data_IF_953237176847
#
_entry.id   IF_953237176847
#
_cell.length_a   1.000
_cell.length_b   1.000
_cell.length_c   1.000
_cell.angle_alpha   90.00
_cell.angle_beta   90.00
_cell.angle_gamma   90.00
#
_symmetry.space_group_name_H-M   'P 1'
#
loop_
_entity.id
_entity.type
_entity.pdbx_description
1 polymer ?
#
# COMPACT_ATOMS: atom_id res chain seq x y z
N UNK A 1 8.64 -2.58 -8.87
CA UNK A 1 8.42 -4.31 -8.94
C UNK A 1 8.42 -4.87 -10.34
N UNK A 2 8.35 -5.97 -10.56
CA UNK A 2 8.27 -6.63 -11.39
C UNK A 2 7.51 -7.99 -11.24
N UNK A 3 6.97 -7.92 -12.91
CA UNK A 3 5.91 -9.37 -12.68
C UNK A 3 5.65 -10.24 -14.31
N UNK A 4 5.60 -11.42 -14.20
CA UNK A 4 5.69 -11.67 -15.31
C UNK A 4 4.09 -11.45 -16.29
N UNK A 5 4.36 -11.11 -17.44
CA UNK A 5 3.28 -10.94 -17.93
C UNK A 5 2.34 -11.84 -19.45
N UNK A 6 2.91 -12.63 -19.20
CA UNK A 6 2.92 -13.51 -20.00
C UNK A 6 3.22 -13.02 -21.15
N UNK A 7 4.19 -12.96 -21.27
CA UNK A 7 5.05 -12.51 -22.72
C UNK A 7 6.64 -12.87 -21.92
N UNK A 8 7.54 -12.42 -23.05
CA UNK A 8 8.73 -12.96 -22.88
C UNK A 8 9.44 -11.80 -22.13
N UNK A 9 8.91 -10.40 -21.98
CA UNK A 9 9.33 -9.18 -20.94
C UNK A 9 8.75 -9.34 -20.03
N UNK A 10 8.83 -8.85 -18.67
CA UNK A 10 8.05 -8.80 -17.51
C UNK A 10 7.51 -7.48 -17.45
N UNK A 11 6.20 -7.13 -17.17
CA UNK A 11 6.10 -5.51 -16.80
C UNK A 11 6.49 -5.53 -15.56
N UNK A 12 7.30 -4.05 -15.74
CA UNK A 12 8.12 -3.27 -14.47
C UNK A 12 7.67 -1.82 -14.53
N UNK A 13 6.75 -1.97 -12.59
CA UNK A 13 6.88 -0.60 -12.17
C UNK A 13 8.05 0.98 -12.80
N UNK A 14 7.16 2.02 -12.59
CA UNK A 14 8.04 3.18 -12.54
C UNK A 14 8.39 2.78 -10.78
N UNK A 15 9.77 3.49 -10.53
CA UNK A 15 10.37 3.33 -8.96
C UNK A 15 9.46 4.32 -8.24
N UNK A 16 8.83 3.92 -7.15
CA UNK A 16 8.24 4.62 -6.01
C UNK A 16 9.29 5.06 -4.85
N UNK A 17 9.40 6.26 -4.17
CA UNK A 17 9.75 6.07 -3.04
C UNK A 17 9.52 5.54 -2.15
N UNK A 18 9.83 4.76 -1.22
CA UNK A 18 10.27 3.78 0.19
C UNK A 18 10.06 4.41 1.27
N UNK A 19 11.54 4.93 1.05
CA UNK A 19 12.07 5.96 2.47
C UNK A 19 13.54 6.41 2.83
N UNK A 20 13.95 7.31 3.64
CA UNK A 20 15.15 7.75 3.57
C UNK A 20 15.53 7.38 5.09
N UNK A 21 16.48 8.14 5.40
CA UNK A 21 16.72 8.20 7.10
C UNK A 21 16.00 8.80 7.85
N UNK A 22 15.05 9.92 7.08
CA UNK A 22 14.66 11.07 7.96
C UNK A 22 12.86 10.48 7.44
N UNK A 23 12.38 9.89 6.54
CA UNK A 23 11.02 9.71 6.63
C UNK A 23 10.55 8.41 5.68
N UNK A 24 9.41 7.43 5.87
CA UNK A 24 9.72 6.75 5.60
C UNK A 24 7.57 6.27 4.87
N UNK A 25 6.96 5.90 3.78
CA UNK A 25 6.40 5.84 3.19
C UNK A 25 5.61 4.23 3.43
N UNK A 26 4.61 4.27 4.26
CA UNK A 26 4.02 2.61 4.76
C UNK A 26 3.10 2.33 3.83
N UNK A 27 2.30 2.91 3.27
CA UNK A 27 1.05 2.57 2.20
C UNK A 27 1.26 2.75 0.89
N UNK A 28 1.29 1.55 0.46
CA UNK A 28 1.25 1.85 -1.12
C UNK A 28 -0.35 0.77 -1.82
N UNK A 29 -0.24 1.56 -2.92
CA UNK A 29 -1.36 0.91 -3.47
C UNK A 29 -0.80 0.67 -5.17
N UNK A 30 -0.71 -0.71 -5.52
CA UNK A 30 -0.43 -1.01 -6.98
C UNK A 30 -1.60 -1.48 -7.94
N UNK A 31 -1.19 -1.05 -8.67
CA UNK A 31 -2.18 -0.69 -9.90
C UNK A 31 -2.04 -2.38 -10.51
N UNK A 32 -2.10 -3.29 -10.83
CA UNK A 32 -2.07 -3.93 -12.28
C UNK A 32 -3.19 -3.88 -13.28
N UNK A 33 -2.45 -3.76 -14.71
CA UNK A 33 -3.40 -2.59 -15.79
C UNK A 33 -3.33 -4.21 -16.72
N UNK A 34 -4.39 -4.53 -16.77
CA UNK A 34 -4.44 -6.47 -17.89
C UNK A 34 -5.30 -5.78 -19.19
N UNK A 35 -5.03 -6.10 -20.25
CA UNK A 35 -5.93 -6.08 -21.20
C UNK A 35 -6.06 -7.04 -21.58
N UNK A 36 -6.75 -7.22 -21.67
CA UNK A 36 -7.74 -8.95 -22.72
C UNK A 36 -6.81 -10.46 -21.58
N UNK A 37 -6.38 -10.44 -20.22
CA UNK A 37 -6.31 -10.90 -19.26
C UNK A 37 -4.49 -11.02 -19.61
N UNK A 38 -3.83 -10.12 -20.13
CA UNK A 38 -2.34 -9.83 -20.57
C UNK A 38 -2.04 -8.43 -19.58
N UNK A 39 -1.39 -9.19 -18.76
CA UNK A 39 -1.03 -7.71 -18.20
C UNK A 39 0.15 -6.78 -18.86
N UNK A 40 -0.33 -5.63 -18.62
CA UNK A 40 0.52 -4.23 -19.69
C UNK A 40 1.32 -3.65 -18.92
N UNK A 41 0.94 -3.11 -17.26
CA UNK A 41 1.59 -2.35 -16.83
C UNK A 41 1.16 -2.20 -15.35
N UNK A 42 2.28 -1.36 -14.62
CA UNK A 42 2.07 -1.76 -12.82
C UNK A 42 2.04 -0.38 -12.55
N UNK A 43 0.84 0.28 -11.91
CA UNK A 43 1.40 2.14 -11.67
C UNK A 43 1.07 1.85 -9.97
N UNK A 44 1.86 2.86 -9.15
CA UNK A 44 1.86 3.04 -7.96
C UNK A 44 0.35 4.14 -7.99
N UNK A 45 -0.57 3.62 -7.17
CA UNK A 45 -1.25 5.52 -6.64
C UNK A 45 -0.45 5.63 -5.31
N UNK A 46 -0.47 7.22 -5.76
CA UNK A 46 0.13 8.08 -4.59
C UNK A 46 -0.79 8.50 -3.88
N UNK A 47 -0.47 8.82 -2.74
CA UNK A 47 -1.63 8.94 -1.55
C UNK A 47 -1.47 9.98 -1.03
N UNK A 48 -2.25 10.75 -1.96
CA UNK A 48 -2.80 12.57 -1.63
C UNK A 48 -2.58 12.89 -0.28
N UNK A 49 -1.52 14.22 0.02
CA UNK A 49 -1.33 14.57 1.33
C UNK A 49 -2.69 14.83 2.47
N UNK A 50 -4.28 14.63 1.67
CA UNK A 50 -5.48 14.69 2.32
C UNK A 50 -5.29 13.16 3.44
N UNK A 51 -4.29 12.16 3.28
CA UNK A 51 -4.50 10.84 4.34
C UNK A 51 -3.66 11.32 5.13
N UNK A 52 -2.27 12.14 4.90
CA UNK A 52 -1.70 12.71 6.29
C UNK A 52 -2.48 13.63 7.66
N UNK A 53 -3.47 14.21 7.07
CA UNK A 53 -4.14 15.39 7.97
C UNK A 53 -4.50 14.47 9.65
N UNK A 54 -4.71 15.52 10.51
CA UNK A 54 -4.23 15.08 11.55
C UNK A 54 -3.66 14.16 12.77
N UNK A 55 -2.49 13.57 11.94
CA UNK A 55 -1.46 13.35 13.04
C UNK A 55 -0.21 14.03 12.71
N UNK A 56 0.49 14.22 13.74
CA UNK A 56 1.82 14.97 13.60
C UNK A 56 2.49 14.02 13.38
N UNK A 57 3.08 12.92 13.45
CA UNK A 57 4.37 12.03 13.25
C UNK A 57 4.11 11.95 11.82
N UNK A 58 2.92 12.57 11.23
CA UNK A 58 2.66 11.78 9.89
C UNK A 58 3.15 13.64 8.70
N UNK A 59 4.13 13.28 7.51
CA UNK A 59 4.28 14.49 7.10
C UNK A 59 4.09 13.89 5.51
N UNK A 60 3.61 15.24 4.86
CA UNK A 60 3.37 15.39 3.46
C UNK A 60 4.72 15.93 2.76
N UNK A 61 5.22 14.95 1.81
CA UNK A 61 6.33 14.93 1.11
C UNK A 61 5.79 15.51 -0.49
N UNK A 62 6.78 16.46 -0.78
CA UNK A 62 6.35 17.01 -2.76
C UNK A 62 4.89 17.13 -2.81
N UNK A 63 3.90 17.26 -1.89
CA UNK A 63 2.66 17.38 -1.82
C UNK A 63 1.66 16.50 -2.92
N UNK A 64 2.68 14.95 -2.52
CA UNK A 64 2.44 13.60 -3.50
C UNK A 64 2.12 13.13 -2.74
N UNK A 65 2.79 12.63 -1.43
CA UNK A 65 2.95 11.59 -0.85
C UNK A 65 3.04 11.14 0.60
N UNK A 66 2.52 10.83 1.20
CA UNK A 66 1.91 10.58 2.47
C UNK A 66 2.70 10.10 3.62
N UNK A 67 4.02 10.48 4.11
CA UNK A 67 5.06 9.28 4.90
C UNK A 67 4.88 9.73 6.20
N UNK A 68 5.88 8.87 6.87
CA UNK A 68 5.75 8.68 8.47
C UNK A 68 7.49 9.40 8.64
N UNK A 69 7.16 9.90 9.63
CA UNK A 69 9.12 10.43 10.48
C UNK A 69 9.51 9.18 10.72
N UNK A 70 10.57 8.33 10.36
CA UNK A 70 11.34 7.80 10.90
C UNK A 70 11.51 7.78 12.01
N UNK A 71 11.73 8.86 13.09
CA UNK A 71 12.17 9.09 14.47
C UNK A 71 10.71 8.82 15.28
N UNK A 72 9.64 8.77 14.23
CA UNK A 72 8.18 7.89 14.73
C UNK A 72 8.00 6.76 14.72
N UNK A 73 8.67 5.98 14.25
CA UNK A 73 8.53 4.66 13.69
C UNK A 73 8.83 3.81 15.34
N UNK A 74 8.51 2.67 15.70
CA UNK A 74 8.50 1.83 16.57
C UNK A 74 10.29 1.06 17.07
N UNK A 75 10.57 0.95 15.60
CA UNK A 75 12.11 0.41 14.91
C UNK A 75 13.28 2.03 15.60
N UNK A 76 12.17 2.80 16.32
CA UNK A 76 13.14 3.88 16.25
C UNK A 76 13.05 4.33 17.69
N UNK A 77 12.29 4.05 18.55
CA UNK A 77 11.94 3.99 19.55
C UNK A 77 10.99 5.21 19.67
N UNK A 78 9.88 5.10 18.35
CA UNK A 78 8.88 5.35 18.49
C UNK A 78 7.18 4.32 18.49
N UNK A 79 6.31 5.21 18.96
CA UNK A 79 5.21 4.79 18.60
C UNK A 79 4.25 4.05 17.62
N UNK A 80 4.43 4.61 16.44
CA UNK A 80 4.06 3.91 15.14
C UNK A 80 4.74 2.99 14.16
N UNK A 81 4.07 1.94 13.89
CA UNK A 81 4.20 0.69 13.17
C UNK A 81 4.09 1.27 12.01
N UNK A 82 6.00 1.33 11.04
CA UNK A 82 6.21 1.62 10.10
C UNK A 82 6.06 0.61 8.97
N UNK A 83 6.00 -0.86 9.58
CA UNK A 83 5.67 -1.82 8.59
C UNK A 83 4.67 -1.36 7.23
N UNK A 84 5.80 -2.13 6.28
CA UNK A 84 4.83 -1.82 5.09
C UNK A 84 3.90 -2.74 4.24
N UNK A 85 2.97 -1.98 3.96
CA UNK A 85 1.98 -2.39 3.50
C UNK A 85 1.64 -2.54 1.96
N UNK A 86 1.32 -3.56 0.98
CA UNK A 86 1.11 -3.28 -0.58
C UNK A 86 -0.71 -4.29 -0.56
N UNK A 87 -1.11 -2.66 -1.13
CA UNK A 87 -2.79 -3.21 -1.58
C UNK A 87 -2.43 -3.53 -3.15
N UNK A 88 -3.02 -4.36 -3.64
CA UNK A 88 -3.16 -4.49 -5.01
C UNK A 88 -4.79 -4.12 -5.38
N UNK A 89 -4.78 -3.53 -6.52
CA UNK A 89 -5.89 -3.22 -6.95
C UNK A 89 -5.95 -3.45 -8.96
N UNK A 90 -6.82 -3.58 -9.41
CA UNK A 90 -6.95 -3.80 -10.80
C UNK A 90 -7.68 -3.35 -11.96
N UNK A 91 -7.71 -2.51 -13.00
CA UNK A 91 -7.86 -2.12 -14.23
C UNK A 91 -7.70 -3.09 -15.32
N UNK A 92 -8.61 -2.78 -16.28
CA UNK A 92 -9.17 -3.26 -17.73
C UNK A 92 -9.80 -4.19 -17.48
N UNK A 93 -9.11 -5.37 -18.66
CA UNK A 93 -10.11 -6.79 -18.30
C UNK A 93 -9.12 -8.05 -18.81
N UNK A 94 -10.09 -8.97 -18.17
CA UNK A 94 -9.84 -10.07 -18.26
C UNK A 94 -9.70 -10.99 -19.16
N UNK A 95 -9.57 -12.10 -19.43
CA UNK A 95 -9.14 -13.11 -21.22
C UNK A 95 -10.22 -13.17 -21.48
N UNK A 96 -12.03 -13.28 -21.14
CA UNK A 96 -13.35 -12.92 -21.43
C UNK A 96 -13.62 -11.53 -21.57
N UNK A 97 -12.76 -10.52 -21.47
CA UNK A 97 -13.26 -9.36 -22.14
C UNK A 97 -14.04 -9.15 -20.52
N UNK A 98 -14.03 -9.42 -19.23
CA UNK A 98 -14.85 -9.20 -18.22
C UNK A 98 -14.08 -8.08 -17.57
N UNK A 99 -14.72 -7.20 -17.48
CA UNK A 99 -14.00 -5.67 -16.43
C UNK A 99 -13.49 -6.24 -15.01
N UNK A 100 -12.17 -5.45 -15.14
CA UNK A 100 -11.75 -5.43 -13.80
C UNK A 100 -11.06 -4.15 -13.46
N UNK A 101 -12.12 -3.25 -12.74
CA UNK A 101 -12.10 -2.54 -12.04
C UNK A 101 -12.20 -1.68 -10.80
N UNK A 102 -11.71 -2.40 -9.90
CA UNK A 102 -11.09 -2.28 -8.24
C UNK A 102 -10.49 -0.84 -8.18
N UNK A 103 -9.44 -0.59 -8.92
CA UNK A 103 -8.75 0.59 -9.04
C UNK A 103 -9.72 2.13 -8.73
N UNK A 104 -10.91 1.68 -9.05
CA UNK A 104 -11.54 3.33 -8.91
C UNK A 104 -12.17 3.46 -7.19
N UNK A 105 -12.50 2.03 -6.54
CA UNK A 105 -13.37 1.91 -5.78
C UNK A 105 -11.88 1.60 -4.35
N UNK A 106 -10.24 1.72 -4.83
CA UNK A 106 -9.32 1.88 -3.95
C UNK A 106 -9.76 3.01 -2.97
N UNK A 107 -10.39 3.96 -3.26
CA UNK A 107 -10.79 5.10 -2.25
C UNK A 107 -11.80 5.13 -0.99
N UNK A 108 -12.46 3.76 -1.73
CA UNK A 108 -13.36 3.14 -0.42
C UNK A 108 -12.95 1.77 0.13
N UNK A 109 -11.56 1.37 -0.61
CA UNK A 109 -11.07 0.19 0.59
C UNK A 109 -10.23 0.66 1.23
N UNK A 110 -10.36 1.52 1.12
CA UNK A 110 -9.10 2.94 2.47
C UNK A 110 -10.43 3.26 3.48
N UNK A 111 -11.69 3.50 3.52
CA UNK A 111 -12.19 3.78 4.25
C UNK A 111 -12.69 2.27 5.44
N UNK A 112 -12.36 0.88 4.66
CA UNK A 112 -12.83 -0.40 5.23
C UNK A 112 -10.83 -0.81 5.25
N UNK A 113 -9.74 0.52 5.04
CA UNK A 113 -8.53 0.19 5.47
C UNK A 113 -8.02 -0.91 6.29
N UNK A 114 -8.08 -2.31 5.98
CA UNK A 114 -7.71 -3.64 6.69
C UNK A 114 -6.62 -3.36 7.77
N UNK A 115 -5.88 -2.08 8.25
CA UNK A 115 -5.23 -1.62 9.07
C UNK A 115 -6.50 -1.99 10.53
N UNK A 116 -7.42 -1.53 10.54
CA UNK A 116 -8.64 -1.49 11.54
C UNK A 116 -8.87 -2.80 11.99
N UNK A 117 -9.29 -3.63 11.14
CA UNK A 117 -9.36 -5.52 11.00
C UNK A 117 -8.01 -6.00 11.65
N UNK A 118 -7.14 -5.39 11.11
CA UNK A 118 -5.79 -6.17 11.08
C UNK A 118 -4.73 -5.81 12.56
N UNK A 119 -4.91 -4.96 12.83
CA UNK A 119 -4.53 -4.17 14.25
C UNK A 119 -5.00 -5.28 15.13
N UNK A 120 -6.33 -4.54 15.06
CA UNK A 120 -7.43 -5.52 15.77
C UNK A 120 -7.12 -6.94 16.23
N UNK A 121 -7.13 -7.91 14.60
CA UNK A 121 -6.54 -9.34 14.96
C UNK A 121 -5.16 -9.41 15.45
N UNK A 122 -4.10 -8.73 15.16
CA UNK A 122 -2.57 -8.48 15.88
C UNK A 122 -2.89 -8.57 17.16
N UNK A 123 -3.42 -7.60 17.68
CA UNK A 123 -3.21 -7.62 19.13
C UNK A 123 -4.25 -8.46 19.71
N UNK A 124 -5.70 -9.16 19.10
CA UNK A 124 -6.15 -10.43 19.58
C UNK A 124 -5.14 -11.66 19.80
N UNK A 125 -4.63 -11.95 18.66
CA UNK A 125 -3.92 -12.90 18.47
C UNK A 125 -2.72 -12.90 19.56
N UNK A 126 -1.67 -11.78 19.33
CA UNK A 126 -0.37 -11.75 20.41
C UNK A 126 -0.57 -12.08 21.66
N UNK A 127 -2.06 -10.64 22.32
CA UNK A 127 -2.63 -11.27 23.64
C UNK A 127 -2.83 -12.48 23.83
N UNK A 128 -3.59 -13.39 23.27
CA UNK A 128 -3.79 -14.75 23.44
C UNK A 128 -2.84 -15.28 23.71
N UNK A 129 -1.05 -15.21 22.95
CA UNK A 129 -0.36 -16.11 22.53
C UNK A 129 0.42 -16.03 24.17
N UNK A 130 0.58 -14.30 24.53
CA UNK A 130 1.17 -14.23 26.03
C UNK A 130 0.03 -14.58 27.03
N UNK A 131 -0.77 -15.06 27.09
CA UNK A 131 -1.53 -16.12 27.60
C UNK A 131 -1.11 -17.52 28.35
N UNK A 132 -0.36 -17.96 27.36
CA UNK A 132 0.20 -19.21 26.90
C UNK A 132 1.31 -19.74 26.95
N UNK A 133 2.18 -18.34 27.19
CA UNK A 133 3.36 -18.79 27.30
C UNK A 133 4.11 -17.38 28.27
#
# INVERSE_FOLDING_TARGET
MVAFAGRKYAARSIPAFVGNTSYIVTSFTLVLEFKKGTLQNLYWKRDACASCSGKSSFVCLNNQDCAIRMSSCISQGGTVDCSLGIQLAFSGTDKNDAVLNSWYEVSKLRQYSLYGLYSNLKDSLTGQYNKFF
#
